data_IF_180608722142
#
_entry.id   IF_180608722142
#
_cell.length_a   1.000
_cell.length_b   1.000
_cell.length_c   1.000
_cell.angle_alpha   90.00
_cell.angle_beta   90.00
_cell.angle_gamma   90.00
#
_symmetry.space_group_name_H-M   'P 1'
#
loop_
_entity.id
_entity.type
_entity.pdbx_description
1 polymer ?
#
# COMPACT_ATOMS: atom_id res chain seq x y z
N UNK A 1 -25.31 7.67 -2.89
CA UNK A 1 -24.74 7.56 -1.90
C UNK A 1 -23.19 7.55 -2.61
N UNK A 2 -22.77 8.67 -2.38
CA UNK A 2 -21.47 9.25 -2.79
C UNK A 2 -20.70 10.71 -2.39
N UNK A 3 -20.81 9.90 -0.98
CA UNK A 3 -19.37 10.93 -0.12
C UNK A 3 -18.30 10.23 0.36
N UNK A 4 -18.25 8.68 0.43
CA UNK A 4 -17.32 8.00 0.68
C UNK A 4 -16.24 8.13 -0.49
N UNK A 5 -15.95 8.64 -1.76
CA UNK A 5 -15.16 8.67 -2.60
C UNK A 5 -13.89 8.91 -2.56
N UNK A 6 -13.49 10.34 -2.41
CA UNK A 6 -12.07 11.01 -2.08
C UNK A 6 -11.61 10.40 -1.00
N UNK A 7 -12.24 10.70 0.30
CA UNK A 7 -11.81 10.54 1.68
C UNK A 7 -11.60 8.89 2.27
N UNK A 8 -12.73 8.11 1.27
CA UNK A 8 -12.48 6.91 1.24
C UNK A 8 -11.14 6.02 0.50
N UNK A 9 -11.13 6.84 -0.54
CA UNK A 9 -9.68 6.64 -1.55
C UNK A 9 -8.20 7.30 -0.38
N UNK A 10 -8.35 8.24 -0.18
CA UNK A 10 -7.38 8.70 1.13
C UNK A 10 -7.19 7.75 2.40
N UNK A 11 -8.27 7.13 2.61
CA UNK A 11 -7.95 6.10 4.33
C UNK A 11 -7.14 4.76 3.44
N UNK A 12 -7.86 4.18 2.67
CA UNK A 12 -6.65 3.31 1.42
C UNK A 12 -5.56 3.42 1.11
N UNK A 13 -5.24 5.12 0.82
CA UNK A 13 -3.82 4.79 0.12
C UNK A 13 -2.98 5.02 1.65
N UNK A 14 -3.97 5.96 2.50
CA UNK A 14 -2.89 5.80 3.88
C UNK A 14 -2.48 4.60 4.66
N UNK A 15 -3.78 3.29 4.83
CA UNK A 15 -3.69 1.93 5.01
C UNK A 15 -2.81 1.14 4.48
N UNK A 16 -2.44 1.07 3.10
CA UNK A 16 -1.94 0.71 2.33
C UNK A 16 -0.08 0.66 2.78
N UNK A 17 -0.51 2.24 2.45
CA UNK A 17 1.56 2.74 2.93
C UNK A 17 1.68 2.29 3.94
N UNK A 18 0.99 2.78 5.18
CA UNK A 18 1.32 1.98 6.79
C UNK A 18 1.71 0.35 6.69
N UNK A 19 0.54 0.06 5.73
CA UNK A 19 0.91 -1.25 6.00
C UNK A 19 2.21 -1.98 5.09
N UNK A 20 1.81 -1.75 4.02
CA UNK A 20 3.54 -2.31 3.35
C UNK A 20 4.79 -1.78 3.93
N UNK A 21 4.65 -0.77 4.49
CA UNK A 21 5.87 -0.08 5.36
C UNK A 21 5.94 -1.01 6.73
N UNK A 22 4.86 -1.47 7.04
CA UNK A 22 4.95 -2.25 8.29
C UNK A 22 5.71 -3.71 8.01
N UNK A 23 5.15 -4.04 6.96
CA UNK A 23 5.48 -5.30 6.33
C UNK A 23 6.80 -5.52 6.15
N UNK A 24 6.94 -4.83 5.10
CA UNK A 24 9.14 -4.48 4.83
C UNK A 24 9.60 -4.01 5.99
N UNK A 25 9.42 -3.52 6.66
CA UNK A 25 10.45 -2.90 7.90
C UNK A 25 10.47 -3.42 9.17
N UNK A 26 9.31 -3.72 9.40
CA UNK A 26 9.11 -4.87 10.96
C UNK A 26 9.15 -6.05 10.51
N UNK A 27 8.48 -6.67 10.04
CA UNK A 27 8.00 -8.40 9.68
C UNK A 27 9.20 -8.38 8.97
N UNK A 28 9.11 -8.17 7.90
CA UNK A 28 10.76 -8.05 6.68
C UNK A 28 12.17 -8.68 7.42
N UNK A 29 12.09 -7.53 8.23
CA UNK A 29 13.59 -7.43 8.84
C UNK A 29 14.12 -8.02 10.48
N UNK A 30 12.51 -8.72 10.42
CA UNK A 30 12.46 -10.41 11.84
C UNK A 30 13.13 -11.18 11.17
N UNK A 31 14.29 -11.17 12.58
CA UNK A 31 15.43 -13.00 12.25
C UNK A 31 15.13 -14.03 11.64
N UNK A 32 13.39 -14.03 12.36
CA UNK A 32 13.18 -15.37 11.40
C UNK A 32 12.16 -15.46 9.81
N UNK A 33 12.30 -14.37 10.05
CA UNK A 33 11.52 -13.99 7.97
C UNK A 33 13.33 -14.07 7.15
N UNK A 34 13.90 -13.43 8.13
CA UNK A 34 15.34 -13.10 6.96
C UNK A 34 16.21 -14.84 7.54
N UNK A 35 16.05 -15.43 8.35
CA UNK A 35 16.52 -16.70 7.90
C UNK A 35 16.18 -17.96 7.48
N UNK A 36 14.77 -17.36 6.87
CA UNK A 36 14.23 -18.35 6.29
C UNK A 36 13.33 -17.76 4.46
N UNK A 37 14.90 -17.98 3.57
CA UNK A 37 14.43 -17.02 2.36
C UNK A 37 12.99 -17.51 1.60
N UNK A 38 12.87 -18.90 1.78
CA UNK A 38 11.14 -18.81 1.83
C UNK A 38 9.82 -17.87 2.12
N UNK A 39 10.52 -17.59 3.39
CA UNK A 39 9.13 -16.68 4.29
C UNK A 39 9.75 -15.39 3.68
N UNK A 40 10.78 -15.16 3.74
CA UNK A 40 11.52 -13.46 3.40
C UNK A 40 10.57 -13.52 1.77
N UNK A 41 10.76 -14.14 0.66
CA UNK A 41 10.16 -13.88 -0.22
C UNK A 41 8.41 -13.52 -0.34
N UNK A 42 7.78 -14.77 0.83
CA UNK A 42 6.40 -14.45 1.07
C UNK A 42 6.31 -13.13 1.25
N UNK A 43 7.02 -12.44 2.02
CA UNK A 43 6.93 -10.89 2.53
C UNK A 43 7.10 -10.03 2.09
N UNK A 44 8.09 -10.40 1.01
CA UNK A 44 8.73 -9.68 -0.20
C UNK A 44 7.15 -9.29 -0.98
N UNK A 45 6.08 -10.30 -1.79
CA UNK A 45 5.38 -10.20 -2.16
C UNK A 45 4.12 -9.48 -1.47
N UNK A 46 4.07 -9.50 0.01
CA UNK A 46 3.29 -9.19 0.48
C UNK A 46 3.38 -7.58 0.54
N UNK A 47 4.31 -6.96 0.81
CA UNK A 47 4.55 -5.67 0.66
C UNK A 47 4.98 -5.04 -0.59
N UNK A 48 5.29 -5.83 -1.92
CA UNK A 48 4.33 -5.57 -2.88
C UNK A 48 3.17 -5.36 -3.37
N UNK A 49 2.39 -6.62 -3.12
CA UNK A 49 0.77 -6.65 -3.26
C UNK A 49 0.33 -5.46 -2.57
N UNK A 50 0.89 -4.88 -1.26
CA UNK A 50 0.44 -3.87 -0.48
C UNK A 50 0.77 -2.13 -1.16
N UNK A 51 1.96 -2.14 -1.95
CA UNK A 51 2.53 -1.16 -2.86
C UNK A 51 1.86 -0.94 -3.63
N UNK A 52 1.52 -1.98 -5.09
CA UNK A 52 0.44 -2.49 -5.80
C UNK A 52 -1.05 -1.66 -5.91
N UNK A 53 -1.41 -1.94 -5.07
CA UNK A 53 -3.24 -1.72 -4.20
C UNK A 53 -2.78 0.01 -4.39
N UNK A 54 -1.94 0.45 -3.23
CA UNK A 54 -1.31 2.03 -3.64
C UNK A 54 -1.70 2.90 -4.67
N UNK A 55 -0.49 2.20 -5.50
CA UNK A 55 -0.62 3.04 -6.91
C UNK A 55 -1.72 2.99 -7.42
N UNK A 56 -3.02 1.65 -7.78
CA UNK A 56 -3.95 1.27 -8.20
C UNK A 56 -4.95 2.66 -7.89
N UNK A 57 -5.29 2.56 -6.17
CA UNK A 57 -6.12 3.56 -5.59
C UNK A 57 -5.39 5.06 -5.79
N UNK A 58 -4.34 5.34 -6.03
CA UNK A 58 -3.68 6.54 -6.44
C UNK A 58 -4.02 6.96 -7.91
N UNK A 59 -3.65 6.11 -8.40
CA UNK A 59 -4.31 6.46 -10.17
C UNK A 59 -5.96 6.53 -10.58
N UNK A 60 -6.87 6.03 -9.43
CA UNK A 60 -7.77 6.52 -9.34
C UNK A 60 -8.55 7.52 -8.41
N UNK A 61 -7.80 7.60 -7.70
CA UNK A 61 -8.03 8.78 -6.73
C UNK A 61 -7.65 10.06 -7.66
N UNK A 62 -6.38 10.36 -8.08
CA UNK A 62 -6.22 11.35 -9.32
C UNK A 62 -6.95 11.39 -10.72
N UNK A 63 -7.83 10.76 -10.64
CA UNK A 63 -8.55 10.55 -12.32
C UNK A 63 -9.71 11.09 -11.86
N UNK A 64 -10.34 11.21 -10.30
CA UNK A 64 -11.50 11.15 -9.95
C UNK A 64 -10.90 13.27 -9.40
N UNK A 65 -9.88 13.66 -9.89
CA UNK A 65 -9.96 14.85 -9.34
C UNK A 65 -10.11 16.17 -10.64
N UNK A 66 -11.52 16.95 -10.76
CA UNK A 66 -11.11 17.84 -11.85
C UNK A 66 -9.95 18.75 -12.22
N UNK A 67 -9.18 18.89 -12.71
CA UNK A 67 -7.86 19.72 -12.79
C UNK A 67 -7.47 20.37 -12.33
N UNK A 68 -6.78 19.65 -11.67
CA UNK A 68 -5.31 20.21 -10.87
C UNK A 68 -4.56 21.36 -11.49
N UNK A 69 -4.89 22.71 -12.58
CA UNK A 69 -4.47 23.27 -12.41
C UNK A 69 -4.00 24.53 -11.55
N UNK A 70 -3.09 24.57 -11.16
CA UNK A 70 -2.44 26.13 -10.25
C UNK A 70 -1.08 25.61 -9.86
#
# INVERSE_FOLDING_TARGET
MAEMDDYGRHEVLHMASFLSRAVAAELGEHAQVQAHPEWKALVDQAAEALWALYQAVGAAHLDGKPGGAV
#
